data_IF_015801798644
#
_entry.id   IF_015801798644
#
_cell.length_a   1.000
_cell.length_b   1.000
_cell.length_c   1.000
_cell.angle_alpha   90.00
_cell.angle_beta   90.00
_cell.angle_gamma   90.00
#
_symmetry.space_group_name_H-M   'P 1'
#
loop_
_entity.id
_entity.type
_entity.pdbx_description
1 polymer ?
#
# COMPACT_ATOMS: atom_id res chain seq x y z
N UNK A 1 12.74 -1.72 21.67
CA UNK A 1 12.33 -1.30 20.42
C UNK A 1 11.46 -2.03 19.25
N UNK A 2 10.97 -0.80 18.57
CA UNK A 2 9.83 -1.26 17.38
C UNK A 2 10.18 -2.49 16.85
N UNK A 3 9.14 -3.60 16.54
CA UNK A 3 8.50 -4.55 15.22
C UNK A 3 8.14 -3.80 14.29
N UNK A 4 8.72 -3.94 13.27
CA UNK A 4 7.62 -3.62 12.34
C UNK A 4 7.66 -5.24 11.01
N UNK A 5 6.26 -5.46 10.68
CA UNK A 5 5.75 -6.38 10.04
C UNK A 5 5.51 -5.08 8.26
N UNK A 6 6.15 -5.24 7.56
CA UNK A 6 5.89 -4.63 5.96
C UNK A 6 5.09 -5.56 5.07
N UNK A 7 4.22 -5.31 4.59
CA UNK A 7 3.16 -6.29 3.84
C UNK A 7 3.26 -5.28 2.67
N UNK A 8 3.79 -6.47 1.36
CA UNK A 8 3.68 -5.76 -0.49
C UNK A 8 2.93 -6.56 -0.95
N UNK A 9 1.87 -6.15 -1.88
CA UNK A 9 1.06 -6.58 -2.76
C UNK A 9 0.47 -6.19 -3.53
N UNK A 10 -0.23 -7.10 -4.77
CA UNK A 10 -1.36 -6.02 -5.42
C UNK A 10 -2.59 -5.57 -4.53
N UNK A 11 -2.99 -4.79 -4.96
CA UNK A 11 -4.82 -4.49 -4.41
C UNK A 11 -5.48 -5.68 -4.90
N UNK A 12 -6.35 -6.04 -3.20
CA UNK A 12 -7.18 -7.42 -3.61
C UNK A 12 -6.48 -8.60 -3.12
N UNK A 13 -4.99 -8.46 -3.14
CA UNK A 13 -4.33 -9.76 -2.11
C UNK A 13 -4.64 -10.17 -0.94
N UNK A 14 -5.44 -9.44 -0.56
CA UNK A 14 -5.57 -9.93 0.70
C UNK A 14 -4.40 -9.02 2.59
N UNK A 15 -3.98 -8.46 2.09
CA UNK A 15 -3.08 -7.75 2.67
C UNK A 15 -3.76 -7.23 3.98
N UNK A 16 -4.65 -6.06 3.70
CA UNK A 16 -5.22 -5.58 4.68
C UNK A 16 -6.30 -6.61 5.53
N UNK A 17 -6.86 -7.74 5.15
CA UNK A 17 -7.36 -8.77 6.15
C UNK A 17 -6.17 -9.54 6.97
N UNK A 18 -5.07 -9.83 6.05
CA UNK A 18 -3.70 -10.01 7.44
C UNK A 18 -3.39 -8.86 8.13
N UNK A 19 -3.59 -7.67 7.98
CA UNK A 19 -2.94 -7.14 9.04
C UNK A 19 -3.80 -6.96 9.97
N UNK A 20 -4.77 -7.24 9.69
CA UNK A 20 -6.06 -6.86 10.98
C UNK A 20 -6.00 -8.64 11.86
N UNK A 21 -5.91 -9.90 10.67
CA UNK A 21 -6.05 -10.92 11.70
C UNK A 21 -4.59 -10.89 12.35
N UNK A 22 -3.22 -10.20 12.28
CA UNK A 22 -2.14 -10.44 12.51
C UNK A 22 -2.20 -9.52 13.98
N UNK A 23 -3.40 -8.54 14.20
CA UNK A 23 -3.11 -7.44 15.10
C UNK A 23 -4.33 -8.39 15.99
N UNK A 24 -5.05 -9.09 15.89
CA UNK A 24 -6.13 -10.28 16.78
C UNK A 24 -4.90 -11.22 17.07
N UNK A 25 -4.21 -11.47 16.63
CA UNK A 25 -3.35 -12.71 16.61
C UNK A 25 -1.99 -12.34 17.87
N UNK A 26 -1.51 -11.62 17.78
CA UNK A 26 -0.55 -10.88 18.52
C UNK A 26 -0.89 -10.51 20.26
N UNK A 27 -0.09 -10.67 21.05
CA UNK A 27 -0.12 -10.20 22.39
C UNK A 27 -0.07 -8.69 22.27
N UNK A 28 1.21 -8.01 21.86
CA UNK A 28 1.43 -7.13 22.06
C UNK A 28 0.92 -6.36 20.92
N UNK A 29 0.25 -4.96 20.95
CA UNK A 29 -0.40 -3.90 20.51
C UNK A 29 0.51 -3.78 18.90
N UNK A 30 -0.38 -3.71 17.59
CA UNK A 30 0.80 -3.61 16.73
C UNK A 30 -0.45 -2.07 15.90
N UNK A 31 -0.10 -1.09 15.43
CA UNK A 31 -0.63 0.28 14.39
C UNK A 31 -0.76 -0.48 13.32
N UNK A 32 -2.03 -0.38 12.86
CA UNK A 32 -1.86 -1.25 11.60
C UNK A 32 -1.84 0.54 10.21
N UNK A 33 -0.47 0.51 9.97
CA UNK A 33 -0.16 1.61 8.77
C UNK A 33 -0.73 1.16 7.10
N UNK A 34 -1.33 1.54 6.77
CA UNK A 34 -1.51 1.37 5.32
C UNK A 34 -2.07 2.91 3.91
N UNK A 35 -1.77 1.84 3.10
CA UNK A 35 -1.85 3.41 2.04
C UNK A 35 -3.03 3.63 1.42
N UNK A 36 -4.23 2.65 1.69
CA UNK A 36 -5.35 3.02 1.68
C UNK A 36 -5.71 4.07 2.32
N UNK A 37 -5.38 4.00 3.60
CA UNK A 37 -5.79 5.02 5.25
C UNK A 37 -5.53 6.22 4.74
N UNK A 38 -4.20 6.23 4.25
CA UNK A 38 -3.71 7.95 4.39
C UNK A 38 -4.48 8.48 2.72
N UNK A 39 -4.14 7.80 1.45
CA UNK A 39 -5.58 8.05 0.83
C UNK A 39 -6.79 8.61 1.49
N UNK A 40 -7.26 8.07 2.32
CA UNK A 40 -8.72 7.91 3.27
C UNK A 40 -8.50 9.71 3.27
N UNK A 41 -7.68 10.34 3.85
CA UNK A 41 -7.58 11.26 4.24
C UNK A 41 -7.57 12.18 3.32
N UNK A 42 -7.14 12.14 2.03
CA UNK A 42 -7.35 13.12 1.38
C UNK A 42 -8.96 13.84 0.68
N UNK A 43 -8.76 14.38 0.01
CA UNK A 43 -10.13 15.19 -0.61
C UNK A 43 -10.39 14.31 -1.97
N UNK A 44 -11.88 14.00 -1.51
CA UNK A 44 -11.92 12.47 -3.04
C UNK A 44 -11.74 13.05 -4.53
N UNK A 45 -12.45 14.30 -4.19
CA UNK A 45 -12.16 15.15 -5.76
C UNK A 45 -11.15 15.16 -6.47
N UNK A 46 -9.91 15.04 -5.77
CA UNK A 46 -8.11 15.06 -6.33
C UNK A 46 -7.79 14.11 -6.81
N UNK A 47 -8.30 12.37 -6.16
CA UNK A 47 -8.10 11.49 -6.87
C UNK A 47 -8.99 11.21 -8.20
N UNK A 48 -9.33 10.08 -9.45
CA UNK A 48 -9.63 10.02 -10.32
C UNK A 48 -9.57 8.35 -10.16
N UNK A 49 -10.57 7.43 -9.80
CA UNK A 49 -9.87 5.98 -9.95
C UNK A 49 -11.02 5.10 -11.00
N UNK A 50 -11.61 6.58 -12.15
CA UNK A 50 -12.70 6.25 -13.15
C UNK A 50 -11.92 5.80 -14.51
N UNK A 51 -10.33 5.91 -14.73
CA UNK A 51 -9.83 6.25 -15.94
C UNK A 51 -9.52 7.76 -16.29
N UNK A 52 -9.92 8.71 -15.84
CA UNK A 52 -9.41 10.18 -15.78
C UNK A 52 -8.66 10.61 -15.72
N UNK A 53 -8.11 12.15 -15.69
CA UNK A 53 -6.83 12.30 -14.77
C UNK A 53 -7.13 12.61 -13.72
N UNK A 54 -5.88 13.15 -12.90
CA UNK A 54 -6.09 13.05 -11.91
C UNK A 54 -4.47 13.92 -10.97
N UNK A 55 -4.56 15.57 -11.89
CA UNK A 55 -3.08 16.09 -12.04
C UNK A 55 -2.57 16.38 -10.80
N UNK A 56 -3.34 16.40 -9.38
CA UNK A 56 -2.65 16.24 -8.45
C UNK A 56 -2.73 14.86 -7.47
N UNK A 57 -3.68 14.21 -7.57
CA UNK A 57 -3.96 12.89 -6.67
C UNK A 57 -3.74 12.05 -7.56
N UNK A 58 -4.06 10.78 -7.32
CA UNK A 58 -3.94 9.28 -7.86
C UNK A 58 -4.93 9.37 -9.31
N UNK A 59 -4.70 8.59 -10.12
CA UNK A 59 -5.32 8.24 -11.26
C UNK A 59 -4.64 6.90 -11.44
N UNK A 60 -5.49 5.54 -12.26
CA UNK A 60 -5.15 5.06 -13.11
C UNK A 60 -5.25 4.64 -14.63
N UNK A 61 -4.29 4.35 -15.25
CA UNK A 61 -4.81 4.50 -16.98
C UNK A 61 -4.52 2.89 -17.16
N UNK A 62 -5.62 2.81 -18.10
CA UNK A 62 -5.82 1.32 -18.38
C UNK A 62 -4.81 0.82 -19.83
N UNK A 63 -4.18 0.16 -19.66
CA UNK A 63 -3.28 -0.65 -20.56
C UNK A 63 -3.27 -2.13 -20.69
N UNK A 64 -3.01 -2.22 -21.83
CA UNK A 64 -2.64 -3.39 -22.78
C UNK A 64 -1.40 -4.01 -23.20
N UNK A 65 -1.23 -5.10 -22.17
CA UNK A 65 0.07 -5.80 -22.12
C UNK A 65 0.39 -6.89 -23.75
N UNK A 66 1.07 -6.92 -23.64
CA UNK A 66 1.82 -7.69 -24.99
C UNK A 66 1.29 -8.87 -25.31
N UNK A 67 -0.11 -9.40 -24.29
CA UNK A 67 -0.98 -11.01 -24.67
C UNK A 67 -2.28 -10.18 -24.69
N UNK A 68 -2.61 -8.73 -24.54
CA UNK A 68 -3.95 -8.68 -25.20
C UNK A 68 -4.83 -8.60 -23.98
N UNK A 69 -4.25 -8.79 -22.49
CA UNK A 69 -4.68 -8.77 -20.96
C UNK A 69 -4.80 -6.86 -20.79
N UNK A 70 -5.68 -6.47 -20.23
CA UNK A 70 -5.47 -5.32 -19.59
C UNK A 70 -4.88 -5.29 -18.08
N UNK A 71 -4.06 -4.23 -17.82
CA UNK A 71 -3.30 -3.87 -17.47
C UNK A 71 -4.01 -2.25 -16.59
N UNK A 72 -3.39 -2.14 -15.35
CA UNK A 72 -3.70 -0.44 -14.87
C UNK A 72 -2.64 -0.38 -14.49
N UNK A 73 -1.65 1.05 -14.60
CA UNK A 73 -1.11 2.06 -14.36
C UNK A 73 -1.22 3.29 -13.40
N UNK A 74 -0.60 2.95 -11.81
CA UNK A 74 -1.31 3.90 -11.28
C UNK A 74 -0.40 5.34 -12.00
N UNK A 75 -0.95 6.46 -11.67
CA UNK A 75 -0.04 8.04 -12.02
C UNK A 75 -0.27 8.37 -10.60
N UNK A 76 0.73 9.31 -9.99
CA UNK A 76 0.68 9.50 -8.90
C UNK A 76 1.34 11.09 -8.98
N UNK A 77 0.21 12.59 -8.83
CA UNK A 77 0.10 13.70 -9.26
C UNK A 77 1.20 13.90 -7.71
N UNK A 78 1.80 15.49 -7.80
CA UNK A 78 2.55 15.97 -6.65
C UNK A 78 2.06 15.73 -5.62
N UNK A 79 0.56 15.79 -5.54
CA UNK A 79 0.13 15.68 -3.92
C UNK A 79 -0.21 14.87 -3.55
N UNK A 80 0.09 13.72 -4.44
CA UNK A 80 -0.34 12.12 -4.09
C UNK A 80 1.32 11.65 -3.83
N UNK A 81 2.23 11.70 -4.68
CA UNK A 81 3.47 11.64 -4.49
C UNK A 81 3.75 12.22 -2.80
N UNK A 82 3.13 13.64 -2.54
CA UNK A 82 3.82 13.89 -1.14
C UNK A 82 3.15 12.72 0.59
N UNK A 83 1.77 12.55 -0.05
CA UNK A 83 1.35 11.63 0.63
C UNK A 83 1.76 10.47 0.56
N UNK A 84 2.68 9.42 -0.52
CA UNK A 84 3.07 8.26 -0.16
C UNK A 84 4.27 8.99 0.67
N UNK A 85 5.24 9.72 0.32
CA UNK A 85 6.61 9.96 1.58
C UNK A 85 5.47 10.47 2.86
N UNK A 86 4.68 11.04 2.91
CA UNK A 86 4.25 11.25 4.44
C UNK A 86 4.02 10.03 5.27
N UNK A 87 3.49 9.10 4.57
CA UNK A 87 3.13 7.62 4.80
C UNK A 87 4.43 7.11 5.41
N UNK A 88 5.51 7.26 5.03
CA UNK A 88 6.93 6.62 5.30
C UNK A 88 7.55 7.56 6.40
N UNK A 89 6.99 8.87 6.85
CA UNK A 89 7.25 9.77 7.54
C UNK A 89 6.82 9.41 9.03
N UNK A 90 5.37 9.57 9.02
CA UNK A 90 4.86 8.77 10.33
C UNK A 90 5.02 7.22 10.49
N UNK A 91 5.76 6.22 9.85
CA UNK A 91 5.96 5.44 10.47
C UNK A 91 7.25 5.37 11.28
N UNK A 92 7.71 6.06 10.27
CA UNK A 92 9.45 6.68 11.33
C UNK A 92 8.89 7.76 12.55
N UNK A 93 8.56 8.34 12.36
CA UNK A 93 7.34 9.17 13.84
C UNK A 93 7.13 7.74 14.94
N UNK A 94 6.46 7.25 14.35
CA UNK A 94 5.73 6.17 15.32
C UNK A 94 6.73 4.75 16.21
N UNK A 95 7.60 4.28 14.85
CA UNK A 95 8.38 3.53 15.01
C UNK A 95 9.68 3.85 16.17
N UNK A 96 10.00 5.29 15.98
CA UNK A 96 10.63 6.09 17.22
C UNK A 96 10.09 6.41 18.12
N UNK A 97 9.22 6.10 18.30
CA UNK A 97 8.43 6.38 19.47
C UNK A 97 8.33 4.62 20.14
N UNK A 98 8.52 3.99 19.87
CA UNK A 98 8.15 2.58 20.07
C UNK A 98 7.49 1.72 19.63
N UNK A 99 6.56 2.32 18.98
CA UNK A 99 4.98 1.02 18.50
C UNK A 99 5.00 0.45 17.55
N UNK A 100 5.17 -0.65 17.75
CA UNK A 100 5.15 -1.70 16.72
C UNK A 100 4.22 -1.89 15.97
N UNK A 101 4.57 -1.91 14.28
CA UNK A 101 3.60 -1.64 13.14
C UNK A 101 3.66 -2.80 12.02
N UNK A 102 2.52 -2.46 11.62
CA UNK A 102 2.08 -3.21 10.42
C UNK A 102 1.83 -2.43 9.29
N UNK A 103 2.75 -2.24 8.05
CA UNK A 103 2.64 -1.76 7.30
C UNK A 103 2.15 -2.27 5.80
N UNK A 104 1.02 -1.91 5.67
CA UNK A 104 0.59 -2.32 4.06
C UNK A 104 0.30 -1.39 2.92
N UNK A 105 1.51 -2.11 2.24
CA UNK A 105 1.63 -0.88 1.00
C UNK A 105 1.70 -1.92 -0.20
N UNK A 106 1.07 -0.90 -1.54
CA UNK A 106 1.74 -1.35 -2.95
C UNK A 106 2.58 -0.97 -3.37
N UNK A 107 3.88 -1.02 -3.39
CA UNK A 107 5.12 -1.13 -3.91
C UNK A 107 5.21 -1.45 -5.39
N UNK A 108 4.74 -1.00 -6.51
CA UNK A 108 4.61 -0.89 -7.94
C UNK A 108 6.47 -1.10 -7.75
N UNK A 109 7.02 -1.99 -8.13
CA UNK A 109 8.25 -2.97 -8.61
C UNK A 109 9.30 -2.66 -7.39
N UNK A 110 10.77 -2.81 -7.73
CA UNK A 110 11.50 -2.55 -6.63
C UNK A 110 12.20 -1.65 -6.17
N UNK A 111 11.69 -0.33 -6.83
CA UNK A 111 12.52 0.74 -6.60
C UNK A 111 11.79 1.27 -4.92
N UNK A 112 9.81 1.33 -5.14
CA UNK A 112 9.94 1.49 -3.44
C UNK A 112 9.76 0.37 -2.67
N UNK A 113 9.81 -0.93 -3.05
CA UNK A 113 10.39 -1.56 -1.95
C UNK A 113 11.97 -1.13 -1.38
N UNK A 114 12.82 -1.15 -1.98
CA UNK A 114 13.98 -0.38 -2.13
C UNK A 114 13.76 1.22 -0.93
N UNK A 115 13.04 1.67 -1.37
CA UNK A 115 12.84 2.87 -0.52
C UNK A 115 12.14 2.76 0.60
N UNK A 116 11.52 1.83 1.33
CA UNK A 116 10.81 1.72 2.07
C UNK A 116 12.14 0.60 2.91
N UNK A 117 13.16 -0.08 2.47
CA UNK A 117 14.26 -0.56 3.15
C UNK A 117 15.04 0.08 3.34
N UNK A 118 15.75 0.93 2.79
CA UNK A 118 16.51 2.25 3.42
C UNK A 118 15.88 3.44 4.35
N UNK A 119 14.49 3.72 4.36
CA UNK A 119 13.66 4.43 5.55
C UNK A 119 13.76 3.47 6.69
N UNK A 120 13.55 1.92 6.71
CA UNK A 120 13.48 1.10 7.66
C UNK A 120 14.73 1.00 8.48
N UNK A 121 15.92 1.03 7.73
CA UNK A 121 17.19 -0.43 7.78
C UNK A 121 18.00 0.00 9.32
N UNK A 122 17.27 1.07 10.03
CA UNK A 122 17.57 1.02 11.80
C UNK A 122 16.42 0.09 12.34
N UNK A 123 15.90 -0.25 11.90
CA UNK A 123 14.38 -1.30 13.10
C UNK A 123 14.34 -2.48 12.74
N UNK A 124 13.97 -2.87 13.19
CA UNK A 124 13.85 -4.76 12.88
C UNK A 124 12.40 -5.26 12.41
N UNK A 125 12.68 -5.18 10.88
CA UNK A 125 11.87 -5.42 10.11
C UNK A 125 11.99 -6.44 9.36
N UNK A 126 10.53 -7.21 9.37
CA UNK A 126 10.13 -8.68 8.81
C UNK A 126 9.35 -7.95 7.20
N UNK A 127 9.70 -8.44 6.42
CA UNK A 127 9.34 -8.04 4.70
C UNK A 127 8.60 -9.30 4.27
N UNK A 128 6.93 -8.73 4.07
CA UNK A 128 6.47 -10.21 3.37
C UNK A 128 6.11 -10.07 2.46
N UNK A 129 6.06 -10.86 1.32
CA UNK A 129 5.53 -10.39 0.00
C UNK A 129 4.18 -11.62 0.15
N UNK A 130 2.95 -10.76 0.01
CA UNK A 130 1.39 -11.25 -0.09
C UNK A 130 1.09 -11.55 -1.82
N UNK A 131 1.21 -13.02 -1.94
CA UNK A 131 1.21 -13.23 -3.28
C UNK A 131 -0.36 -14.01 -3.36
N UNK A 132 -1.07 -13.79 -4.39
CA UNK A 132 -2.45 -14.27 -4.77
C UNK A 132 -2.66 -14.28 -6.89
N UNK A 133 -3.08 -15.59 -7.17
CA UNK A 133 -3.40 -15.55 -8.52
C UNK A 133 -4.23 -14.63 -8.86
N UNK A 134 -3.55 -14.21 -10.39
CA UNK A 134 -4.69 -12.93 -10.77
C UNK A 134 -6.20 -13.20 -11.49
N UNK A 135 -6.49 -14.44 -11.44
CA UNK A 135 -7.94 -14.98 -11.20
C UNK A 135 -8.61 -14.90 -10.53
N UNK A 136 -8.26 -14.84 -8.93
CA UNK A 136 -8.11 -14.70 -7.62
C UNK A 136 -8.75 -12.84 -7.59
N UNK A 137 -7.51 -12.02 -7.86
CA UNK A 137 -7.70 -11.12 -7.56
C UNK A 137 -8.73 -10.36 -8.62
N UNK A 138 -8.52 -10.21 -9.53
CA UNK A 138 -9.83 -10.23 -10.72
C UNK A 138 -11.18 -10.69 -9.89
N UNK A 139 -11.08 -11.73 -9.41
CA UNK A 139 -12.53 -12.23 -8.94
C UNK A 139 -12.73 -10.92 -7.67
N UNK A 140 -12.57 -11.17 -6.83
CA UNK A 140 -12.24 -10.13 -6.03
C UNK A 140 -12.35 -8.68 -5.99
N UNK A 141 -11.68 -8.11 -7.28
CA UNK A 141 -11.92 -6.59 -7.38
C UNK A 141 -13.69 -6.92 -7.76
N UNK A 142 -14.01 -7.65 -8.97
CA UNK A 142 -15.53 -7.26 -8.93
C UNK A 142 -16.37 -8.04 -7.82
N UNK A 143 -16.22 -8.41 -7.11
CA UNK A 143 -17.00 -8.90 -5.93
C UNK A 143 -17.01 -7.28 -5.03
N UNK A 144 -15.93 -6.61 -4.78
CA UNK A 144 -15.77 -5.28 -3.87
C UNK A 144 -16.37 -4.32 -4.48
N UNK A 145 -17.01 -4.29 -6.29
CA UNK A 145 -17.59 -3.19 -6.75
C UNK A 145 -16.99 -2.61 -7.72
N UNK A 146 -15.72 -2.79 -7.38
CA UNK A 146 -14.68 -1.95 -8.36
C UNK A 146 -14.61 -2.36 -9.80
#
# INVERSE_FOLDING_TARGET
MSRIIYLNGPSSSGKTTLAKALQETFSEPYLHLGLDKIIGFMPKKINNWEGGAAPLGFSWEQAIDPTGSPTYHIHAGPFAMRINRTLKDIALLLASQGYNLIIDDVAFGAIEVEEWKQVLKHYNVLYVGVLTHLDILEQRERTRGN
#
